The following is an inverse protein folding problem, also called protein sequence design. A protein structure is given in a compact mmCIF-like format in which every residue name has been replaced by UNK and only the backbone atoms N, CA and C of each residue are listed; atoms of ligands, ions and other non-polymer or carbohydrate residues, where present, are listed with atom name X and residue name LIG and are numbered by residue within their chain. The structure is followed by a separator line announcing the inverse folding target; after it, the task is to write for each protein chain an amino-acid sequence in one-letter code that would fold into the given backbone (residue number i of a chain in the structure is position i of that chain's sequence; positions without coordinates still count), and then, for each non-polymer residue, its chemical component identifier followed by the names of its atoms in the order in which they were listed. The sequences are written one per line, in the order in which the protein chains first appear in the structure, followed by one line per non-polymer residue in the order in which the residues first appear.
data_IF_769499394263
#
_entry.id   IF_769499394263
#
_cell.length_a   1.000
_cell.length_b   1.000
_cell.length_c   1.000
_cell.angle_alpha   90.00
_cell.angle_beta   90.00
_cell.angle_gamma   90.00
#
_symmetry.space_group_name_H-M   'P 1'
#
loop_
_entity.id
_entity.type
_entity.pdbx_description
1 polymer ?
#
# COMPACT_ATOMS: atom_id res chain seq x y z
N UNK A 1 2.40 -6.20 -7.96
CA UNK A 1 1.63 -6.25 -6.16
C UNK A 1 -0.04 -6.73 -6.11
N UNK A 2 -0.09 -7.60 -5.37
CA UNK A 2 -1.41 -7.94 -5.50
C UNK A 2 -1.52 -7.19 -3.76
N UNK A 3 -2.56 -6.27 -3.82
CA UNK A 3 -3.33 -5.74 -2.96
C UNK A 3 -5.10 -5.97 -2.55
N UNK A 4 -4.83 -7.06 -1.36
CA UNK A 4 -6.11 -8.10 -1.11
C UNK A 4 -6.72 -7.00 -0.26
N UNK A 5 -8.10 -6.71 -0.75
CA UNK A 5 -8.98 -5.83 -0.10
C UNK A 5 -10.05 -6.89 0.27
N UNK A 6 -10.12 -6.56 2.00
CA UNK A 6 -11.12 -7.28 2.50
C UNK A 6 -12.36 -6.65 2.70
N UNK A 7 -13.84 -7.10 2.09
CA UNK A 7 -15.17 -6.49 2.29
C UNK A 7 -15.88 -7.10 1.81
N UNK A 8 -16.99 -7.46 2.67
CA UNK A 8 -17.86 -8.18 2.22
C UNK A 8 -19.46 -7.52 1.16
N UNK A 9 -18.99 -6.65 0.05
CA UNK A 9 -19.71 -5.46 -0.53
C UNK A 9 -19.07 -5.86 -1.97
N UNK A 10 -19.39 -6.38 -2.89
CA UNK A 10 -18.90 -6.43 -4.29
C UNK A 10 -20.07 -5.31 -4.85
N UNK A 11 -19.19 -4.75 -5.61
CA UNK A 11 -19.45 -3.86 -7.09
C UNK A 11 -18.49 -2.43 -6.93
N UNK A 12 -17.70 -2.73 -8.38
CA UNK A 12 -17.11 -1.63 -8.74
C UNK A 12 -16.02 -0.96 -8.38
N UNK A 13 -14.66 -1.90 -9.19
CA UNK A 13 -13.35 -1.18 -9.18
C UNK A 13 -13.06 0.22 -9.93
N UNK A 14 -13.45 1.02 -8.56
CA UNK A 14 -12.05 2.14 -8.52
C UNK A 14 -11.30 2.12 -7.24
N UNK A 15 -10.11 2.80 -7.85
CA UNK A 15 -8.59 2.75 -7.20
C UNK A 15 -8.48 3.58 -5.88
N UNK A 16 -9.73 4.33 -5.69
CA UNK A 16 -10.27 5.01 -4.94
C UNK A 16 -11.13 4.79 -3.11
N UNK A 17 -11.77 3.32 -3.49
CA UNK A 17 -12.63 2.64 -2.31
C UNK A 17 -11.37 2.85 -1.01
N UNK A 18 -12.20 3.19 -0.21
CA UNK A 18 -11.47 3.59 1.20
C UNK A 18 -11.84 1.77 2.17
N UNK A 19 -10.49 1.21 1.80
CA UNK A 19 -10.92 -0.46 2.38
C UNK A 19 -9.42 -0.49 3.23
N UNK A 20 -9.62 -1.77 4.33
CA UNK A 20 -8.61 -1.88 4.65
C UNK A 20 -7.78 -2.92 3.94
N UNK A 21 -6.15 -2.85 3.68
CA UNK A 21 -5.74 -3.02 2.68
C UNK A 21 -4.09 -4.12 3.16
N UNK A 22 -4.36 -5.02 2.26
CA UNK A 22 -3.01 -5.97 2.71
C UNK A 22 -1.99 -6.13 1.78
N UNK A 23 -0.98 -5.46 1.89
CA UNK A 23 -0.13 -5.44 0.35
C UNK A 23 1.01 -6.69 0.53
N UNK A 24 1.02 -7.60 -0.68
CA UNK A 24 1.37 -8.62 -0.63
C UNK A 24 2.97 -8.53 -1.83
N UNK A 25 3.55 -8.08 -1.50
CA UNK A 25 5.16 -7.86 -2.43
C UNK A 25 5.26 -9.15 -2.38
N UNK A 26 5.43 -9.33 -4.09
CA UNK A 26 5.97 -10.65 -4.60
C UNK A 26 7.64 -10.58 -5.69
N UNK A 27 7.58 -9.65 -5.85
CA UNK A 27 9.07 -9.25 -6.71
C UNK A 27 9.39 -7.52 -6.78
N UNK A 28 10.57 -7.22 -7.32
CA UNK A 28 11.05 -5.63 -7.78
C UNK A 28 11.22 -4.45 -7.16
N UNK A 29 10.53 -3.54 -7.32
CA UNK A 29 10.19 -2.27 -6.86
C UNK A 29 9.15 -2.61 -5.70
N UNK A 30 8.11 -4.04 -5.51
CA UNK A 30 7.16 -3.93 -4.95
C UNK A 30 7.07 -4.05 -3.02
N UNK A 31 8.36 -4.41 -2.66
CA UNK A 31 8.62 -4.40 -1.86
C UNK A 31 9.08 -3.08 -1.12
N UNK A 32 9.71 -2.21 -1.59
CA UNK A 32 9.62 -0.60 -1.44
C UNK A 32 8.28 0.00 -1.21
N UNK A 33 7.65 -0.59 -2.42
CA UNK A 33 6.20 0.18 -2.27
C UNK A 33 5.36 -0.38 -1.32
N UNK A 34 5.01 -1.78 -1.03
CA UNK A 34 4.60 -2.20 0.03
C UNK A 34 5.10 -1.75 1.46
N UNK A 35 6.34 -1.02 1.63
CA UNK A 35 6.89 -0.70 3.07
C UNK A 35 6.70 0.84 3.38
N UNK A 36 6.45 1.50 2.07
CA UNK A 36 6.34 2.73 2.15
C UNK A 36 4.59 3.11 2.30
N UNK A 37 3.76 2.42 1.71
CA UNK A 37 2.36 2.31 2.22
C UNK A 37 1.91 1.79 3.06
N UNK A 38 2.64 1.07 3.99
CA UNK A 38 2.35 0.73 4.97
C UNK A 38 2.95 1.18 6.27
N UNK A 39 3.92 1.67 6.46
CA UNK A 39 5.06 2.90 7.22
C UNK A 39 5.29 3.80 7.02
N UNK A 40 5.22 4.68 5.86
CA UNK A 40 5.69 5.64 6.14
C UNK A 40 4.10 6.51 5.75
N UNK A 41 3.45 5.74 4.84
CA UNK A 41 1.82 6.44 4.75
C UNK A 41 0.81 5.95 5.81
N UNK A 42 1.00 4.71 5.90
CA UNK A 42 0.31 4.31 7.46
C UNK A 42 -0.78 3.66 6.74
N UNK A 43 -1.45 3.18 5.63
CA UNK A 43 -2.34 2.80 4.85
C UNK A 43 -2.72 0.59 4.79
N UNK A 44 -1.56 0.84 4.80
CA UNK A 44 -1.88 -0.86 4.31
C UNK A 44 -1.25 -1.93 5.79
N UNK A 45 -1.43 -2.73 5.46
CA UNK A 45 -0.58 -3.77 6.35
C UNK A 45 0.27 -4.94 5.62
N UNK A 46 1.82 -4.70 5.58
CA UNK A 46 2.53 -5.49 4.81
C UNK A 46 2.80 -6.80 5.00
N UNK A 47 2.55 -7.92 4.39
CA UNK A 47 3.07 -9.35 4.25
C UNK A 47 4.88 -9.58 4.06
N UNK A 48 5.70 -9.99 5.04
CA UNK A 48 6.61 -10.10 4.72
C UNK A 48 7.42 -11.36 4.67
N UNK A 49 6.62 -12.50 5.56
CA UNK A 49 6.90 -14.09 5.37
C UNK A 49 6.37 -14.16 4.18
N UNK A 50 5.94 -13.81 2.86
CA UNK A 50 5.92 -14.32 1.37
C UNK A 50 6.88 -13.95 0.76
N UNK A 51 8.06 -13.46 1.27
CA UNK A 51 9.02 -12.83 0.28
C UNK A 51 9.82 -15.03 0.33
N UNK A 52 10.61 -15.05 -1.23
CA UNK A 52 11.01 -16.48 -1.46
C UNK A 52 12.67 -15.91 -1.71
N UNK A 53 13.16 -16.75 -2.06
CA UNK A 53 14.76 -16.77 -2.32
C UNK A 53 15.88 -16.33 -1.90
N UNK A 54 16.68 -16.08 -2.33
CA UNK A 54 18.15 -16.02 -1.71
C UNK A 54 17.57 -14.30 -1.34
N UNK A 55 17.32 -13.19 -2.41
CA UNK A 55 17.47 -11.85 -2.15
C UNK A 55 16.37 -11.42 -1.18
N UNK A 56 15.15 -12.43 -1.25
CA UNK A 56 13.88 -12.11 -0.04
C UNK A 56 14.25 -12.42 1.35
N UNK A 57 14.69 -13.54 1.13
CA UNK A 57 15.13 -13.87 2.98
C UNK A 57 15.98 -13.54 3.43
N UNK A 58 16.76 -12.09 2.74
CA UNK A 58 17.87 -11.31 3.78
C UNK A 58 17.25 -10.45 4.66
N UNK A 59 18.07 -10.00 5.97
CA UNK A 59 17.29 -8.83 6.80
C UNK A 59 16.75 -7.71 6.45
N UNK A 60 15.70 -7.50 6.70
CA UNK A 60 15.00 -6.23 5.92
C UNK A 60 16.00 -5.27 6.30
N UNK A 61 16.26 -3.90 5.52
CA UNK A 61 17.33 -2.77 5.54
C UNK A 61 16.74 -2.22 6.73
N UNK A 62 15.55 -2.09 7.09
CA UNK A 62 14.76 -1.36 7.99
C UNK A 62 15.09 -1.94 9.69
N UNK A 63 15.69 -3.19 9.67
CA UNK A 63 16.09 -4.10 10.86
C UNK A 63 15.15 -4.98 11.33
N UNK A 64 14.56 -5.88 12.61
CA UNK A 64 13.77 -7.01 12.19
C UNK A 64 14.40 -8.48 12.21
N UNK A 65 13.67 -9.38 12.21
CA UNK A 65 14.07 -10.68 12.20
C UNK A 65 13.90 -10.95 10.63
N UNK A 66 15.02 -11.82 9.95
CA UNK A 66 14.91 -12.02 8.79
C UNK A 66 13.24 -12.51 8.07
N UNK A 67 12.64 -12.83 7.26
CA UNK A 67 11.76 -13.37 6.64
C UNK A 67 12.06 -15.27 6.54
N UNK A 68 11.37 -15.83 7.36
CA UNK A 68 11.29 -17.56 6.99
C UNK A 68 11.06 -17.88 5.89
N UNK A 69 9.94 -17.26 5.58
CA UNK A 69 9.40 -17.97 3.82
C UNK A 69 8.65 -19.17 3.79
N UNK A 70 8.53 -19.71 5.00
CA UNK A 70 7.72 -21.20 5.24
C UNK A 70 6.34 -21.12 4.96
N UNK A 71 5.29 -21.62 4.74
CA UNK A 71 3.93 -22.00 4.09
C UNK A 71 3.25 -21.67 6.01
N UNK A 72 3.92 -21.97 6.64
CA UNK A 72 3.73 -22.10 8.22
C UNK A 72 3.75 -20.44 8.86
N UNK A 73 5.05 -19.70 8.48
CA UNK A 73 4.58 -18.49 8.93
C UNK A 73 4.59 -17.65 7.89
N UNK A 74 3.95 -17.65 6.99
CA UNK A 74 2.99 -16.87 6.14
C UNK A 74 1.30 -17.06 6.55
N UNK A 75 0.99 -18.52 6.96
CA UNK A 75 0.23 -18.58 7.61
C UNK A 75 -0.02 -17.94 8.80
N UNK A 76 0.69 -17.68 9.75
CA UNK A 76 1.07 -16.97 11.08
C UNK A 76 0.95 -15.46 10.77
N UNK A 77 1.49 -14.88 9.97
CA UNK A 77 1.67 -14.06 9.54
C UNK A 77 -0.04 -12.95 8.96
N UNK A 78 -0.27 -13.69 8.02
CA UNK A 78 -1.77 -13.87 7.80
C UNK A 78 -2.82 -13.49 8.63
N UNK A 79 -2.61 -14.70 9.84
CA UNK A 79 -3.65 -14.79 10.92
C UNK A 79 -3.82 -13.31 11.74
N UNK A 80 -2.28 -12.73 11.81
CA UNK A 80 -1.89 -11.72 12.34
C UNK A 80 -2.66 -10.18 12.15
N UNK A 81 -2.32 -10.57 10.68
CA UNK A 81 -2.85 -9.23 9.87
C UNK A 81 -3.91 -9.36 10.09
N UNK A 82 -5.23 -10.64 9.74
CA UNK A 82 -6.36 -10.34 9.78
C UNK A 82 -6.72 -9.88 10.81
N UNK A 83 -6.51 -10.36 12.16
CA UNK A 83 -6.62 -9.75 13.44
C UNK A 83 -6.31 -8.21 13.83
N UNK A 84 -5.25 -7.89 13.28
CA UNK A 84 -5.03 -6.44 13.36
C UNK A 84 -6.34 -5.68 13.01
N UNK A 85 -5.99 -6.43 11.63
CA UNK A 85 -7.01 -5.27 10.38
C UNK A 85 -8.61 -5.16 10.84
N UNK A 86 -9.28 -5.74 12.02
CA UNK A 86 -10.45 -5.74 12.72
C UNK A 86 -10.36 -4.96 13.94
N UNK A 87 -9.17 -4.57 14.17
CA UNK A 87 -9.16 -3.76 15.25
C UNK A 87 -8.67 -2.46 15.41
N UNK A 88 -8.38 -1.27 16.51
CA UNK A 88 -7.62 0.30 16.16
C UNK A 88 -6.72 0.53 15.47
N UNK A 89 -5.75 -0.63 15.15
CA UNK A 89 -4.73 -0.43 14.11
C UNK A 89 -5.47 -0.06 12.75
N UNK A 90 -6.21 -1.35 12.11
CA UNK A 90 -6.85 -1.38 11.30
C UNK A 90 -7.64 -0.06 10.67
N UNK A 91 -8.56 0.44 11.90
CA UNK A 91 -9.33 1.47 11.26
C UNK A 91 -8.63 3.06 11.61
N UNK A 92 -7.40 2.86 12.34
CA UNK A 92 -6.31 4.22 12.39
C UNK A 92 -5.94 4.00 10.42
N UNK A 93 -5.27 3.32 9.98
CA UNK A 93 -4.93 2.85 8.23
C UNK A 93 -6.10 3.37 7.70
N UNK A 94 -7.00 2.86 7.89
CA UNK A 94 -8.65 3.28 7.14
C UNK A 94 -8.77 5.05 7.00
N UNK A 95 -8.34 5.35 8.50
CA UNK A 95 -8.48 6.89 8.48
C UNK A 95 -7.40 7.97 7.73
N UNK A 96 -6.19 6.70 7.87
CA UNK A 96 -5.54 7.46 6.85
C UNK A 96 -5.39 7.57 5.95
N UNK A 97 -5.90 6.56 5.23
CA UNK A 97 -6.09 6.16 3.90
C UNK A 97 -6.85 7.15 3.11
N UNK A 98 -7.85 7.81 4.47
CA UNK A 98 -9.34 8.44 3.82
C UNK A 98 -8.98 9.88 3.67
N UNK A 99 -7.87 10.51 4.28
CA UNK A 99 -7.05 11.63 4.13
C UNK A 99 -6.13 11.69 3.21
N UNK A 100 -5.67 10.54 3.04
CA UNK A 100 -4.64 10.70 1.55
C UNK A 100 -5.38 10.94 0.04
N UNK A 101 -6.95 10.12 0.25
CA UNK A 101 -7.81 10.20 -0.56
C UNK A 101 -8.15 11.18 -1.00
N UNK A 102 -8.35 12.25 0.44
CA UNK A 102 -9.02 13.35 0.10
C UNK A 102 -7.86 14.80 -0.50
N UNK A 103 -6.94 14.33 0.03
CA UNK A 103 -5.44 15.22 -0.59
C UNK A 103 -5.12 15.25 -1.99
N UNK A 104 -5.32 13.68 -2.63
CA UNK A 104 -5.68 13.10 -4.13
C UNK A 104 -6.61 14.06 -4.90
N UNK A 105 -7.69 13.55 -4.53
CA UNK A 105 -9.13 14.19 -4.87
C UNK A 105 -8.69 15.59 -5.14
N UNK A 106 -7.90 16.63 -3.82
CA UNK A 106 -7.91 18.15 -4.12
C UNK A 106 -7.00 18.47 -5.37
N UNK A 107 -5.89 17.50 -5.36
CA UNK A 107 -4.90 17.85 -5.78
C UNK A 107 -5.20 18.04 -7.94
N UNK A 108 -6.00 16.97 -7.81
CA UNK A 108 -6.50 17.03 -9.32
C UNK A 108 -7.99 17.50 -9.62
N UNK A 109 -8.48 18.35 -8.51
CA UNK A 109 -9.46 19.74 -9.07
C UNK A 109 -9.00 20.49 -9.75
N UNK A 110 -9.99 21.12 -10.82
CA UNK A 110 -10.06 22.60 -11.11
C UNK A 110 -8.70 23.38 -10.99
N UNK A 111 -8.50 23.81 -10.15
CA UNK A 111 -7.63 24.32 -8.95
C UNK A 111 -6.60 24.07 -7.94
N UNK A 112 -6.51 22.44 -8.31
CA UNK A 112 -5.81 21.81 -7.79
C UNK A 112 -4.19 21.75 -8.78
N UNK A 113 -2.96 22.06 -7.84
CA UNK A 113 -1.68 22.36 -7.97
C UNK A 113 -1.48 20.76 -9.03
N UNK A 114 -1.98 19.42 -8.69
CA UNK A 114 -1.65 18.86 -9.75
C UNK A 114 -2.27 19.02 -10.95
N UNK A 115 -3.17 19.14 -11.11
CA UNK A 115 -3.57 19.52 -12.89
C UNK A 115 -2.88 20.83 -13.40
N UNK A 116 -2.55 21.93 -12.36
CA UNK A 116 -2.03 22.99 -12.49
C UNK A 116 -0.04 22.66 -13.08
N UNK A 117 0.45 21.88 -12.38
CA UNK A 117 1.59 21.43 -12.46
C UNK A 117 1.75 20.37 -14.02
N UNK A 118 0.55 19.94 -14.30
CA UNK A 118 0.23 18.93 -15.45
C UNK A 118 -0.02 19.71 -16.84
N UNK A 119 -0.49 20.77 -16.66
CA UNK A 119 -1.06 21.99 -17.65
C UNK A 119 0.69 22.47 -17.98
N UNK A 120 1.16 22.84 -16.57
CA UNK A 120 2.37 23.28 -17.19
C UNK A 120 3.43 22.87 -18.20
N UNK A 121 3.20 21.30 -17.67
CA UNK A 121 4.02 20.10 -18.28
C UNK A 121 3.58 20.10 -19.49
N UNK A 122 2.35 20.39 -19.65
CA UNK A 122 1.92 20.43 -21.51
C UNK A 122 2.34 21.30 -22.04
N UNK A 123 2.28 22.31 -21.71
CA UNK A 123 2.79 23.64 -22.36
C UNK A 123 4.21 23.60 -22.48
N UNK A 124 5.07 23.43 -21.67
CA UNK A 124 6.48 23.39 -22.10
C UNK A 124 6.80 21.97 -22.92
N UNK A 125 6.19 20.87 -23.07
CA UNK A 125 6.50 19.68 -23.76
C UNK A 125 6.22 20.45 -25.40
N UNK A 126 4.93 21.53 -25.72
CA UNK A 126 4.46 22.03 -27.31
C UNK A 126 4.82 23.47 -27.46
N UNK A 127 6.04 23.76 -26.61
CA UNK A 127 7.09 24.77 -27.10
C UNK A 127 7.94 24.61 -27.99
N UNK A 128 8.56 23.42 -28.72
CA UNK A 128 9.27 22.91 -30.10
C UNK A 128 8.20 22.86 -30.79
#
# INVERSE_FOLDING_TARGET
MYVIYHDEALAGMTCLQIRRRIAWPIAFDQPGTAAHISLSLDVAFQLIQVRKGIEGLKPLQRGGSPPIGTRESVAAEARDVLRRIKEAEGDRKRRNAEVIRDKLGRAWKNDGDGLEDFRRLLRDATKD
#
